data_IF_840291815917
#
_entry.id   IF_840291815917
#
_cell.length_a   1.000
_cell.length_b   1.000
_cell.length_c   1.000
_cell.angle_alpha   90.00
_cell.angle_beta   90.00
_cell.angle_gamma   90.00
#
_symmetry.space_group_name_H-M   'P 1'
#
loop_
_entity.id
_entity.type
_entity.pdbx_description
1 polymer ?
#
# COMPACT_ATOMS: atom_id res chain seq x y z
N UNK A 1 25.08 -12.79 -48.19
CA UNK A 1 25.07 -13.72 -46.79
C UNK A 1 24.87 -13.01 -46.37
N UNK A 2 23.00 -12.70 -45.74
CA UNK A 2 22.29 -11.71 -45.16
C UNK A 2 21.22 -12.15 -43.84
N UNK A 3 20.76 -13.44 -44.71
CA UNK A 3 19.20 -13.83 -44.47
C UNK A 3 19.18 -15.06 -43.23
N UNK A 4 19.85 -15.87 -42.98
CA UNK A 4 19.88 -16.88 -41.95
C UNK A 4 19.86 -16.20 -40.14
N UNK A 5 20.26 -15.31 -40.87
CA UNK A 5 20.36 -14.70 -38.77
C UNK A 5 18.86 -14.17 -38.23
N UNK A 6 17.99 -14.14 -38.69
CA UNK A 6 16.72 -13.09 -38.59
C UNK A 6 15.75 -14.15 -38.42
N UNK A 7 16.20 -15.68 -39.30
CA UNK A 7 15.24 -16.81 -38.73
C UNK A 7 15.48 -17.60 -37.37
N UNK A 8 16.56 -18.08 -36.87
CA UNK A 8 16.80 -18.37 -35.71
C UNK A 8 16.20 -17.58 -34.58
N UNK A 9 16.15 -16.05 -34.69
CA UNK A 9 15.67 -15.03 -33.30
C UNK A 9 14.39 -15.11 -33.69
N UNK A 10 13.55 -15.42 -34.77
CA UNK A 10 12.08 -15.46 -34.98
C UNK A 10 11.67 -16.99 -34.38
N UNK A 11 12.19 -18.12 -34.61
CA UNK A 11 11.98 -19.70 -34.17
C UNK A 11 11.96 -19.49 -32.38
N UNK A 12 13.27 -18.52 -31.96
CA UNK A 12 12.97 -18.27 -30.51
C UNK A 12 11.84 -17.43 -29.82
N UNK A 13 11.55 -16.20 -30.40
CA UNK A 13 10.58 -16.28 -30.61
C UNK A 13 9.42 -16.90 -30.47
N UNK A 14 9.03 -17.33 -31.19
CA UNK A 14 7.77 -18.40 -31.51
C UNK A 14 8.13 -19.62 -30.52
N UNK A 15 9.12 -19.88 -30.08
CA UNK A 15 9.02 -20.86 -29.05
C UNK A 15 8.67 -20.28 -27.47
N UNK A 16 9.00 -19.12 -27.83
CA UNK A 16 9.09 -17.78 -26.07
C UNK A 16 7.78 -18.23 -25.80
N UNK A 17 7.00 -17.51 -26.69
CA UNK A 17 5.26 -17.66 -26.92
C UNK A 17 4.73 -18.63 -26.50
N UNK A 18 4.93 -19.27 -27.41
CA UNK A 18 3.98 -21.10 -27.08
C UNK A 18 4.54 -21.73 -25.21
N UNK A 19 5.45 -21.24 -24.54
CA UNK A 19 5.18 -21.25 -23.07
C UNK A 19 5.27 -20.42 -22.37
N UNK A 20 4.64 -19.31 -22.95
CA UNK A 20 3.97 -17.93 -21.72
C UNK A 20 2.97 -18.92 -21.18
N UNK A 21 2.98 -18.63 -19.76
CA UNK A 21 1.69 -19.38 -18.78
C UNK A 21 0.51 -18.81 -18.92
N UNK A 22 -0.30 -19.57 -19.63
CA UNK A 22 -1.35 -18.76 -19.81
C UNK A 22 -2.04 -17.92 -18.39
N UNK A 23 -1.98 -16.94 -17.95
CA UNK A 23 -2.42 -15.67 -17.28
C UNK A 23 -3.81 -16.06 -17.40
N UNK A 24 -4.73 -17.06 -16.61
CA UNK A 24 -5.83 -17.23 -16.22
C UNK A 24 -6.69 -16.27 -15.52
N UNK A 25 -6.32 -14.85 -15.34
CA UNK A 25 -6.82 -13.84 -15.00
C UNK A 25 -7.68 -12.21 -15.75
N UNK A 26 -8.67 -12.67 -15.67
CA UNK A 26 -9.37 -11.70 -16.70
C UNK A 26 -8.56 -10.37 -16.39
N UNK A 27 -8.37 -9.50 -17.21
CA UNK A 27 -7.18 -8.09 -17.57
C UNK A 27 -7.68 -7.24 -16.76
N UNK A 28 -8.95 -7.16 -16.64
CA UNK A 28 -10.02 -6.18 -16.11
C UNK A 28 -9.57 -6.20 -14.82
N UNK A 29 -9.56 -7.58 -13.71
CA UNK A 29 -9.33 -7.72 -12.87
C UNK A 29 -7.62 -7.24 -12.30
N UNK A 30 -6.85 -7.68 -13.13
CA UNK A 30 -5.69 -7.21 -12.80
C UNK A 30 -5.36 -5.84 -12.77
N UNK A 31 -5.85 -4.77 -13.98
CA UNK A 31 -5.62 -3.74 -13.53
C UNK A 31 -6.59 -3.12 -11.98
N UNK A 32 -7.43 -3.51 -12.10
CA UNK A 32 -8.35 -3.19 -11.02
C UNK A 32 -7.22 -3.33 -9.30
N UNK A 33 -7.17 -4.57 -9.95
CA UNK A 33 -5.88 -5.33 -8.11
C UNK A 33 -4.62 -4.03 -8.07
N UNK A 34 -4.55 -3.51 -9.44
CA UNK A 34 -3.01 -2.89 -9.65
C UNK A 34 -3.46 -1.48 -9.14
N UNK A 35 -4.70 -0.67 -9.42
CA UNK A 35 -4.67 0.26 -9.23
C UNK A 35 -5.27 0.19 -7.59
N UNK A 36 -5.86 -0.79 -7.25
CA UNK A 36 -6.46 -0.64 -5.53
C UNK A 36 -4.61 -0.76 -4.55
N UNK A 37 -3.68 -1.40 -5.05
CA UNK A 37 -2.68 -1.22 -4.90
C UNK A 37 -2.07 -0.24 -4.48
N UNK A 38 -2.06 0.50 -5.92
CA UNK A 38 -1.41 1.90 -5.78
C UNK A 38 -2.08 2.82 -4.90
N UNK A 39 -3.57 3.03 -4.93
CA UNK A 39 -4.13 3.81 -3.88
C UNK A 39 -4.13 3.46 -2.69
N UNK A 40 -3.50 2.18 -2.00
CA UNK A 40 -3.30 1.77 -0.28
C UNK A 40 -2.06 1.88 -0.16
N UNK A 41 -0.91 2.29 -1.13
CA UNK A 41 0.90 1.76 -0.80
C UNK A 41 0.94 3.06 0.38
N UNK A 42 0.61 3.90 0.53
CA UNK A 42 0.42 4.76 1.38
C UNK A 42 -0.21 4.77 2.93
N UNK A 43 -0.94 3.58 2.91
CA UNK A 43 -2.36 3.49 3.91
C UNK A 43 -1.15 2.57 5.23
N UNK A 44 -1.42 2.72 6.43
CA UNK A 44 -0.18 1.73 7.53
C UNK A 44 -1.99 1.89 8.39
N UNK A 45 -1.76 0.64 8.64
CA UNK A 45 -2.22 -0.08 9.95
C UNK A 45 -1.58 -0.53 11.35
N UNK A 46 -2.35 0.50 12.68
CA UNK A 46 -1.99 0.43 13.91
C UNK A 46 -2.59 -0.46 14.48
N UNK A 47 -2.39 -1.30 14.72
CA UNK A 47 -2.83 -2.30 16.05
C UNK A 47 -3.05 -1.79 17.61
N UNK A 48 -3.68 -2.28 18.20
CA UNK A 48 -3.83 -2.22 20.48
C UNK A 48 -3.65 -0.97 20.46
N UNK A 49 -4.14 0.04 19.41
CA UNK A 49 -4.67 1.45 20.07
C UNK A 49 -5.19 1.82 20.89
N UNK A 50 -5.61 2.15 22.38
CA UNK A 50 -6.24 2.32 23.11
C UNK A 50 -7.28 3.37 22.55
N UNK A 51 -8.54 2.71 22.50
CA UNK A 51 -10.10 3.48 22.07
C UNK A 51 -10.40 4.88 22.77
N UNK A 52 -10.95 6.36 22.69
CA UNK A 52 -11.30 6.68 23.58
C UNK A 52 -12.73 6.25 23.81
N UNK A 53 -12.64 6.86 25.35
CA UNK A 53 -14.34 6.56 26.19
C UNK A 53 -15.01 7.58 25.80
N UNK A 54 -14.53 8.40 25.37
CA UNK A 54 -16.04 10.27 25.09
C UNK A 54 -16.68 9.38 24.66
N UNK A 55 -18.05 10.16 25.01
CA UNK A 55 -19.24 10.55 23.99
C UNK A 55 -19.13 11.46 23.47
N UNK A 56 -18.22 12.36 22.90
CA UNK A 56 -18.20 13.08 22.18
C UNK A 56 -17.60 12.30 21.29
N UNK A 57 -18.22 12.75 19.80
CA UNK A 57 -17.21 12.41 18.48
C UNK A 57 -15.98 13.09 18.22
N UNK A 58 -16.07 14.52 18.11
CA UNK A 58 -14.79 15.61 18.23
C UNK A 58 -13.91 14.93 19.02
N UNK A 59 -14.12 15.15 20.29
CA UNK A 59 -13.13 14.52 21.52
C UNK A 59 -12.32 13.20 20.76
N UNK A 60 -12.98 11.90 20.75
CA UNK A 60 -12.53 10.70 20.19
C UNK A 60 -11.82 11.30 18.74
N UNK A 61 -12.25 11.88 18.09
CA UNK A 61 -10.83 12.24 16.67
C UNK A 61 -10.18 12.37 17.20
N UNK A 62 -9.97 13.68 18.33
CA UNK A 62 -8.67 14.74 18.63
C UNK A 62 -7.85 13.41 19.81
N UNK A 63 -8.41 12.46 20.10
CA UNK A 63 -7.93 11.53 20.67
C UNK A 63 -6.98 10.72 19.55
N UNK A 64 -7.69 10.14 18.55
CA UNK A 64 -7.30 9.26 17.74
C UNK A 64 -5.93 10.12 16.83
N UNK A 65 -5.95 11.54 16.48
CA UNK A 65 -5.30 11.94 15.35
C UNK A 65 -4.44 11.89 16.78
N UNK A 66 -4.22 12.36 18.25
CA UNK A 66 -3.09 13.15 19.04
C UNK A 66 -2.24 11.55 19.34
N UNK A 67 -3.07 10.28 19.11
CA UNK A 67 -2.39 9.06 19.17
C UNK A 67 -1.46 8.43 18.18
N UNK A 68 -1.87 9.15 16.91
CA UNK A 68 -1.00 9.18 15.25
C UNK A 68 -0.04 9.71 15.36
N UNK A 69 -0.17 10.83 15.84
CA UNK A 69 1.30 11.98 15.83
C UNK A 69 1.91 11.34 17.04
N UNK A 70 2.04 10.83 17.97
CA UNK A 70 3.28 10.35 18.77
C UNK A 70 3.61 9.20 17.72
N UNK A 71 2.84 8.10 17.38
CA UNK A 71 3.56 7.06 16.79
C UNK A 71 4.18 7.69 15.01
N UNK A 72 4.04 8.76 14.88
CA UNK A 72 4.84 9.11 13.27
C UNK A 72 5.56 10.19 13.70
N UNK A 73 5.55 10.60 14.81
CA UNK A 73 6.99 11.31 15.78
C UNK A 73 8.14 10.41 16.10
N UNK A 74 7.45 9.65 16.73
CA UNK A 74 8.66 8.09 16.94
C UNK A 74 9.23 7.88 15.22
N UNK A 75 8.79 7.85 14.23
CA UNK A 75 9.19 7.50 13.12
C UNK A 75 9.60 8.53 12.24
N UNK A 76 9.69 9.55 12.78
CA UNK A 76 11.05 11.07 11.94
C UNK A 76 9.27 11.29 10.69
N UNK A 77 8.51 10.72 10.96
CA UNK A 77 7.47 11.44 9.93
C UNK A 77 6.52 12.68 10.94
N UNK A 78 6.34 13.72 9.66
CA UNK A 78 6.00 14.73 10.19
C UNK A 78 4.11 14.40 10.27
N UNK A 79 3.39 15.33 10.77
CA UNK A 79 2.14 15.17 11.11
C UNK A 79 1.49 15.44 9.81
N UNK A 80 1.96 16.53 8.84
CA UNK A 80 1.27 17.34 7.66
C UNK A 80 1.15 16.50 6.51
N UNK A 81 1.82 15.43 6.48
CA UNK A 81 1.86 14.30 5.29
C UNK A 81 0.27 13.54 5.91
N UNK A 82 -0.37 13.56 7.06
CA UNK A 82 -1.72 12.91 6.97
C UNK A 82 -2.88 13.59 7.13
N UNK A 83 -3.04 12.63 5.87
CA UNK A 83 -4.60 13.12 5.14
C UNK A 83 -5.47 12.92 6.12
N UNK A 84 -5.67 11.61 6.71
CA UNK A 84 -7.00 10.76 7.35
C UNK A 84 -6.40 10.00 8.33
N UNK A 85 -6.99 9.53 9.57
CA UNK A 85 -7.26 8.25 10.74
C UNK A 85 -8.83 8.11 10.75
N UNK A 86 -8.88 7.06 10.52
CA UNK A 86 -9.98 6.00 10.47
C UNK A 86 -9.96 5.19 11.71
N UNK A 87 -10.77 4.37 12.22
CA UNK A 87 -11.04 3.43 13.61
C UNK A 87 -11.48 2.39 12.13
N UNK A 88 -11.15 1.05 11.84
CA UNK A 88 -11.68 0.27 10.83
C UNK A 88 -12.29 -1.03 11.65
N UNK A 89 -13.81 -1.31 11.44
CA UNK A 89 -14.42 -2.16 11.27
C UNK A 89 -15.56 -1.85 12.54
N UNK A 90 -16.45 -2.52 13.28
CA UNK A 90 -17.34 -1.95 13.88
C UNK A 90 -16.72 -2.66 15.34
N UNK A 91 -17.41 -1.59 16.29
CA UNK A 91 -17.18 -1.60 17.86
C UNK A 91 -17.05 -2.93 18.69
N UNK A 92 -16.15 -2.84 19.24
CA UNK A 92 -16.62 -5.05 20.02
C UNK A 92 -15.60 -4.84 21.16
N UNK A 93 -15.34 -6.01 21.63
CA UNK A 93 -14.73 -6.00 22.74
C UNK A 93 -13.42 -5.78 23.06
N UNK A 94 -12.22 -5.72 21.32
CA UNK A 94 -10.77 -5.27 21.44
C UNK A 94 -11.07 -3.88 20.49
N UNK A 95 -10.03 -2.92 21.09
CA UNK A 95 -9.62 -2.25 20.44
C UNK A 95 -9.75 -2.24 18.73
N UNK A 96 -10.09 -1.52 17.95
CA UNK A 96 -10.43 -1.41 16.40
C UNK A 96 -8.97 -1.31 16.00
N UNK A 97 -8.32 -1.76 15.12
CA UNK A 97 -7.57 -1.18 14.04
C UNK A 97 -7.64 0.32 13.58
N UNK A 98 -6.64 0.93 13.53
CA UNK A 98 -6.26 2.55 13.07
C UNK A 98 -5.72 2.32 11.93
N UNK A 99 -6.60 2.98 10.40
CA UNK A 99 -5.89 3.16 9.30
C UNK A 99 -5.87 4.52 9.32
N UNK A 100 -4.22 4.84 9.34
CA UNK A 100 -3.66 6.47 8.61
C UNK A 100 -3.80 6.27 6.84
N UNK A 101 -4.04 7.36 6.61
CA UNK A 101 -4.06 7.33 5.01
C UNK A 101 -2.83 8.47 4.75
N UNK A 102 -1.71 8.32 4.47
CA UNK A 102 -0.82 9.56 3.74
C UNK A 102 -1.01 10.22 2.67
N UNK A 103 -0.43 11.30 2.87
CA UNK A 103 -0.81 11.64 1.17
C UNK A 103 0.89 11.45 1.02
N UNK A 104 0.96 11.45 -0.66
CA UNK A 104 1.96 10.62 -1.17
C UNK A 104 3.18 11.89 -0.94
N UNK A 105 4.05 11.23 -0.14
CA UNK A 105 5.59 11.79 0.23
C UNK A 105 5.81 10.96 0.10
N UNK A 106 7.32 10.98 -0.74
CA UNK A 106 8.30 10.19 -0.94
C UNK A 106 9.03 9.28 -0.22
N UNK A 107 8.88 9.56 0.63
CA UNK A 107 9.12 9.02 2.00
C UNK A 107 8.90 7.44 2.55
N UNK A 108 8.12 6.77 2.15
CA UNK A 108 7.94 5.26 2.04
C UNK A 108 8.33 4.73 0.86
N UNK A 109 8.91 5.27 -0.53
CA UNK A 109 9.67 4.68 -1.40
C UNK A 109 11.08 5.01 -0.70
N UNK A 110 11.64 5.58 0.06
CA UNK A 110 13.06 5.47 0.58
C UNK A 110 13.52 4.46 0.94
N UNK A 111 12.84 3.87 1.89
CA UNK A 111 12.92 2.50 2.39
C UNK A 111 12.88 1.37 1.62
N UNK A 112 12.55 1.29 0.46
CA UNK A 112 12.75 0.33 -0.62
C UNK A 112 14.18 0.37 -1.55
N UNK A 113 15.07 1.15 -0.99
CA UNK A 113 16.51 1.35 -1.63
C UNK A 113 17.53 0.62 -0.34
N UNK A 114 17.21 0.31 0.68
CA UNK A 114 18.21 0.27 2.07
C UNK A 114 19.22 -1.55 1.82
N UNK A 115 18.47 -2.56 1.37
CA UNK A 115 18.38 -3.59 0.22
C UNK A 115 19.50 -3.93 -0.85
N UNK A 116 20.23 -3.40 -1.13
CA UNK A 116 21.22 -3.29 -2.02
C UNK A 116 22.73 -2.64 -1.83
N UNK A 117 23.19 -3.85 -1.06
CA UNK A 117 24.24 -4.03 -1.05
C UNK A 117 25.10 -5.15 -0.16
#
# INVERSE_FOLDING_TARGET
MLRESNTSDIETLKNSMKNVPEINGDPETLNAEINERNSKVNNVMVYKLNESNSQSLNERILHDKAEVVKILDMIDIKEDVIEKVIRVGKKGTKSRPMKIILSNSGLLGLFRGINQR
#
